data_IF_272847504418
#
_entry.id   IF_272847504418
#
_cell.length_a   1.000
_cell.length_b   1.000
_cell.length_c   1.000
_cell.angle_alpha   90.00
_cell.angle_beta   90.00
_cell.angle_gamma   90.00
#
_symmetry.space_group_name_H-M   'P 1'
#
loop_
_entity.id
_entity.type
_entity.pdbx_description
1 polymer ?
#
# COMPACT_ATOMS: atom_id res chain seq x y z
N UNK A 1 -2.64 -38.52 -9.95
CA UNK A 1 -2.25 -36.61 -9.12
C UNK A 1 -2.88 -35.88 -9.93
N UNK A 2 -4.29 -35.41 -9.44
CA UNK A 2 -4.89 -34.27 -10.36
C UNK A 2 -3.51 -33.16 -9.87
N UNK A 3 -3.14 -32.66 -11.68
CA UNK A 3 -2.34 -31.24 -11.54
C UNK A 3 -3.64 -30.11 -11.96
N UNK A 4 -3.70 -29.44 -10.59
CA UNK A 4 -4.53 -28.14 -10.42
C UNK A 4 -3.69 -26.82 -11.34
N UNK A 5 -4.13 -26.63 -12.85
CA UNK A 5 -3.67 -26.07 -13.48
C UNK A 5 -4.04 -24.54 -12.88
N UNK A 6 -3.41 -23.95 -12.01
CA UNK A 6 -4.09 -22.12 -11.73
C UNK A 6 -3.94 -21.42 -12.93
N UNK A 7 -5.08 -21.49 -13.35
CA UNK A 7 -5.58 -20.52 -14.88
C UNK A 7 -5.05 -19.32 -14.11
N UNK A 8 -3.60 -18.70 -14.69
CA UNK A 8 -2.75 -17.29 -14.19
C UNK A 8 -3.97 -16.65 -15.67
N UNK A 9 -4.99 -15.92 -15.29
CA UNK A 9 -5.18 -14.89 -15.63
C UNK A 9 -5.02 -13.36 -15.21
N UNK A 10 -3.74 -13.26 -16.07
CA UNK A 10 -3.06 -11.84 -15.83
C UNK A 10 -4.50 -11.05 -16.76
N UNK A 11 -5.61 -10.28 -16.11
CA UNK A 11 -6.20 -8.93 -16.20
C UNK A 11 -5.48 -7.92 -16.92
N UNK A 12 -5.11 -8.17 -18.24
CA UNK A 12 -4.45 -7.16 -18.75
C UNK A 12 -5.39 -6.14 -19.00
N UNK A 13 -5.41 -5.27 -17.63
CA UNK A 13 -6.31 -3.89 -17.99
C UNK A 13 -5.69 -2.92 -19.05
N UNK A 14 -6.12 -3.01 -20.21
CA UNK A 14 -5.85 -1.93 -21.03
C UNK A 14 -5.97 -0.65 -20.64
N UNK A 15 -5.57 0.15 -19.70
CA UNK A 15 -5.62 1.50 -19.83
C UNK A 15 -4.33 2.25 -19.73
N UNK A 16 -4.38 3.17 -20.77
CA UNK A 16 -3.70 3.81 -21.11
C UNK A 16 -2.27 3.93 -20.36
N UNK A 17 -1.44 3.27 -19.81
CA UNK A 17 -0.12 4.14 -18.99
C UNK A 17 0.64 5.43 -19.66
N UNK A 18 0.17 6.51 -19.72
CA UNK A 18 0.75 7.55 -19.65
C UNK A 18 2.04 7.03 -18.40
N UNK A 19 3.24 7.05 -18.60
CA UNK A 19 4.61 6.23 -17.92
C UNK A 19 4.63 6.72 -16.65
N UNK A 20 3.47 5.62 -15.41
CA UNK A 20 3.23 5.75 -14.27
C UNK A 20 4.70 5.50 -13.50
N UNK A 21 5.22 5.65 -12.38
CA UNK A 21 6.52 5.42 -11.83
C UNK A 21 6.40 4.09 -11.50
N UNK A 22 7.44 3.20 -11.65
CA UNK A 22 7.61 1.57 -11.24
C UNK A 22 6.97 1.88 -10.00
N UNK A 23 7.43 2.71 -9.56
CA UNK A 23 7.41 2.72 -7.53
C UNK A 23 5.95 3.31 -7.36
N UNK A 24 5.19 3.98 -7.96
CA UNK A 24 4.07 4.10 -7.45
C UNK A 24 2.97 3.28 -8.04
N UNK A 25 3.58 2.73 -9.27
CA UNK A 25 1.93 1.54 -9.39
C UNK A 25 2.32 0.49 -8.62
N UNK A 26 3.61 0.03 -7.94
CA UNK A 26 3.74 -0.76 -6.64
C UNK A 26 2.84 -0.25 -5.52
N UNK A 27 2.66 1.10 -5.22
CA UNK A 27 2.39 1.32 -3.89
C UNK A 27 0.96 1.56 -3.93
N UNK A 28 0.69 1.90 -5.45
CA UNK A 28 -1.22 1.75 -5.66
C UNK A 28 -1.43 0.18 -5.56
N UNK A 29 -0.97 -0.59 -6.08
CA UNK A 29 -1.12 -1.90 -6.03
C UNK A 29 -1.12 -2.33 -4.60
N UNK A 30 -0.61 -2.05 -3.46
CA UNK A 30 -0.20 -2.58 -1.88
C UNK A 30 -1.09 -1.74 -1.56
N UNK A 31 -1.89 -0.61 -1.82
CA UNK A 31 -2.84 0.04 -1.03
C UNK A 31 -3.85 -0.15 -1.49
N UNK A 32 -4.33 -1.08 -2.45
CA UNK A 32 -5.42 -1.62 -3.81
C UNK A 32 -6.04 0.18 -4.13
N UNK A 33 -5.34 0.93 -4.54
CA UNK A 33 -5.91 2.11 -5.48
C UNK A 33 -6.43 2.02 -6.76
N UNK A 34 -7.55 2.29 -7.05
CA UNK A 34 -7.98 2.34 -8.19
C UNK A 34 -7.67 3.94 -8.69
N UNK A 35 -6.71 3.86 -10.18
CA UNK A 35 -6.65 5.29 -10.06
C UNK A 35 -6.66 5.46 -11.66
N UNK A 36 -7.67 6.16 -12.02
CA UNK A 36 -7.62 6.89 -13.03
C UNK A 36 -6.33 7.75 -13.77
N UNK A 37 -6.12 7.66 -15.63
CA UNK A 37 -5.61 8.28 -16.39
C UNK A 37 -5.11 10.13 -15.49
N UNK A 38 -6.85 10.55 -15.72
CA UNK A 38 -6.83 12.02 -15.22
C UNK A 38 -6.50 12.48 -13.69
N UNK A 39 -6.83 11.55 -12.74
CA UNK A 39 -6.16 11.77 -11.49
C UNK A 39 -5.21 11.40 -11.35
N UNK A 40 -4.20 11.10 -12.08
CA UNK A 40 -2.50 10.25 -12.31
C UNK A 40 -2.35 11.58 -12.87
N UNK A 41 -2.40 12.31 -14.04
CA UNK A 41 -1.98 13.18 -14.48
C UNK A 41 -2.24 14.53 -13.84
N UNK A 42 -3.35 14.60 -13.15
CA UNK A 42 -3.87 16.00 -11.76
C UNK A 42 -2.86 15.72 -10.51
N UNK A 43 -2.44 14.98 -10.14
CA UNK A 43 -1.67 14.66 -8.92
C UNK A 43 -0.01 14.62 -9.06
N UNK A 44 0.19 14.43 -10.33
CA UNK A 44 1.62 14.92 -11.30
C UNK A 44 1.44 16.28 -11.46
N UNK A 45 0.45 17.13 -11.21
CA UNK A 45 0.81 18.35 -11.52
C UNK A 45 1.37 18.95 -9.99
N UNK A 46 0.72 18.10 -9.07
CA UNK A 46 0.88 18.76 -7.90
C UNK A 46 2.26 18.73 -7.03
N UNK A 47 2.71 20.20 -6.20
CA UNK A 47 3.62 19.89 -5.69
C UNK A 47 4.06 19.02 -4.38
N UNK A 48 3.08 18.76 -3.58
CA UNK A 48 2.76 17.47 -2.60
C UNK A 48 2.87 16.44 -3.32
N UNK A 49 2.01 16.10 -4.17
CA UNK A 49 2.79 14.57 -4.71
C UNK A 49 4.40 14.24 -4.55
N UNK A 50 4.72 14.81 -5.54
CA UNK A 50 6.35 14.54 -5.10
C UNK A 50 7.05 14.18 -4.01
N UNK A 51 6.92 15.78 -3.56
CA UNK A 51 7.28 15.09 -1.90
C UNK A 51 6.60 14.25 -0.92
N UNK A 52 5.55 13.77 -1.03
CA UNK A 52 5.03 12.75 -0.55
C UNK A 52 5.48 11.52 -1.47
N UNK A 53 6.07 11.09 -2.82
CA UNK A 53 6.46 9.84 -3.18
C UNK A 53 7.74 10.21 -2.59
N UNK A 54 8.97 11.10 -2.16
CA UNK A 54 9.75 10.61 -1.86
C UNK A 54 10.18 10.36 -0.64
N UNK A 55 9.22 9.55 -0.06
CA UNK A 55 9.03 8.65 1.61
C UNK A 55 8.56 7.64 0.67
N UNK A 56 7.87 7.25 -0.44
CA UNK A 56 7.77 5.86 -0.53
C UNK A 56 8.51 5.36 -1.74
N UNK A 57 9.54 6.09 -2.21
CA UNK A 57 10.18 5.58 -3.62
C UNK A 57 10.86 6.12 -3.06
N UNK A 58 12.05 5.33 -4.26
CA UNK A 58 13.49 5.76 -4.24
C UNK A 58 13.68 7.08 -5.21
N UNK A 59 14.41 7.83 -4.94
CA UNK A 59 14.66 9.39 -5.88
C UNK A 59 14.45 9.22 -7.40
N UNK A 60 14.76 7.75 -8.27
CA UNK A 60 14.73 7.92 -9.46
C UNK A 60 13.20 7.23 -9.70
N UNK A 61 13.21 6.83 -8.94
CA UNK A 61 11.08 6.31 -8.70
C UNK A 61 11.40 4.92 -9.65
N UNK A 62 12.43 4.14 -9.53
CA UNK A 62 12.70 2.92 -10.45
C UNK A 62 12.18 1.82 -9.07
N UNK A 63 11.75 1.45 -7.62
CA UNK A 63 11.37 0.88 -6.83
C UNK A 63 10.88 1.92 -5.33
N UNK A 64 10.22 1.32 -4.87
CA UNK A 64 10.11 1.77 -3.23
C UNK A 64 10.90 1.87 -2.23
N UNK A 65 10.93 2.67 -1.30
CA UNK A 65 12.03 2.98 -0.48
C UNK A 65 11.88 1.94 0.34
N UNK A 66 13.35 1.70 1.12
CA UNK A 66 13.69 0.63 2.02
C UNK A 66 12.55 0.61 3.41
N UNK A 67 12.03 2.55 3.99
CA UNK A 67 11.53 2.20 5.22
C UNK A 67 9.95 1.95 4.65
N UNK A 68 9.44 2.26 3.21
CA UNK A 68 7.97 1.42 2.44
C UNK A 68 7.73 0.64 2.67
N UNK A 69 9.44 -0.53 1.92
CA UNK A 69 9.59 -1.75 2.09
C UNK A 69 9.08 -2.65 3.40
N UNK A 70 9.58 -2.11 4.58
CA UNK A 70 9.95 -2.75 5.68
C UNK A 70 8.17 -2.48 6.61
N UNK A 71 7.82 -1.33 6.07
CA UNK A 71 6.17 -1.24 6.91
C UNK A 71 5.21 -2.06 5.50
N UNK A 72 5.86 -2.90 4.70
CA UNK A 72 4.86 -3.51 3.99
C UNK A 72 4.84 -5.18 4.55
N UNK A 73 6.59 -5.43 5.06
CA UNK A 73 6.56 -6.50 5.41
C UNK A 73 5.62 -6.84 6.76
N UNK A 74 5.91 -5.36 7.70
CA UNK A 74 5.03 -5.74 8.63
C UNK A 74 3.53 -6.39 8.51
N UNK A 75 2.71 -5.78 7.33
CA UNK A 75 1.35 -5.57 7.11
C UNK A 75 1.23 -7.31 6.61
N UNK A 76 2.55 -8.29 6.59
CA UNK A 76 2.16 -9.30 6.08
C UNK A 76 2.67 -9.90 7.48
N UNK A 77 3.12 -10.01 8.03
CA UNK A 77 3.29 -10.43 9.80
C UNK A 77 2.48 -10.29 10.40
N UNK A 78 1.73 -8.96 10.14
CA UNK A 78 0.00 -8.83 10.74
C UNK A 78 -1.15 -9.61 10.77
N UNK A 79 -0.88 -10.00 9.33
CA UNK A 79 -1.68 -10.84 8.37
C UNK A 79 -1.99 -12.26 8.49
N UNK A 80 -0.75 -12.87 8.97
CA UNK A 80 -0.07 -14.09 9.87
C UNK A 80 -0.57 -13.98 11.26
N UNK A 81 -0.17 -13.40 12.16
CA UNK A 81 -0.71 -13.03 13.34
C UNK A 81 -2.13 -13.11 13.63
N UNK A 82 -3.09 -12.26 12.77
CA UNK A 82 -4.56 -12.31 12.65
C UNK A 82 -5.06 -13.68 12.42
N UNK A 83 -4.02 -14.50 11.28
CA UNK A 83 -4.87 -15.75 10.64
C UNK A 83 -4.34 -16.91 12.30
N UNK A 84 -3.09 -17.08 12.88
CA UNK A 84 -3.10 -17.51 14.21
C UNK A 84 -3.89 -17.42 15.29
N UNK A 85 -4.09 -15.85 15.76
CA UNK A 85 -5.32 -15.58 16.44
C UNK A 85 -6.56 -15.94 16.22
N UNK A 86 -7.41 -16.08 15.04
CA UNK A 86 -8.50 -16.48 14.55
C UNK A 86 -8.45 -18.26 14.82
N UNK A 87 -7.03 -18.95 14.43
CA UNK A 87 -6.98 -20.57 14.31
C UNK A 87 -6.84 -20.16 15.61
N UNK A 88 -6.44 -20.27 16.82
CA UNK A 88 -6.37 -20.33 18.32
C UNK A 88 -7.56 -21.04 18.91
N UNK A 89 -7.66 -21.82 19.13
CA UNK A 89 -9.19 -22.72 19.85
C UNK A 89 -9.00 -22.61 21.37
N UNK A 90 -8.07 -22.65 22.17
CA UNK A 90 -7.93 -22.42 23.92
C UNK A 90 -7.67 -21.12 23.79
N UNK A 91 -7.90 -20.37 25.40
CA UNK A 91 -7.63 -19.40 25.73
C UNK A 91 -6.70 -18.77 25.86
N UNK A 92 -5.72 -19.97 26.40
CA UNK A 92 -4.05 -19.18 26.76
C UNK A 92 -3.50 -19.01 25.36
N UNK A 93 -3.65 -19.73 24.42
CA UNK A 93 -2.96 -19.62 22.72
C UNK A 93 -3.66 -18.43 22.14
N UNK A 94 -5.00 -18.25 22.20
CA UNK A 94 -6.02 -16.97 22.14
C UNK A 94 -4.99 -15.59 22.58
N UNK A 95 -4.72 -15.66 23.49
CA UNK A 95 -4.45 -14.56 24.57
C UNK A 95 -2.96 -14.34 23.72
N UNK A 96 -1.60 -15.76 23.65
CA UNK A 96 -0.57 -15.25 23.21
C UNK A 96 -0.43 -14.61 21.64
N UNK A 97 -1.39 -15.20 20.84
CA UNK A 97 -1.81 -14.97 19.85
C UNK A 97 -2.79 -13.52 19.67
N UNK A 98 -3.00 -12.72 19.85
CA UNK A 98 -3.74 -11.35 20.41
C UNK A 98 -2.38 -10.32 21.17
N UNK A 99 -1.66 -10.54 21.96
CA UNK A 99 -0.69 -10.15 21.93
C UNK A 99 0.56 -9.95 20.83
N UNK A 100 0.79 -11.00 20.62
CA UNK A 100 1.45 -10.80 19.15
C UNK A 100 1.15 -9.59 18.07
N UNK A 101 -0.17 -9.87 17.74
CA UNK A 101 -1.00 -9.36 16.98
C UNK A 101 -0.35 -7.69 17.14
N UNK A 102 -1.04 -7.48 18.94
CA UNK A 102 -0.72 -6.04 19.18
C UNK A 102 0.22 -5.54 18.83
N UNK A 103 1.33 -6.14 19.45
CA UNK A 103 2.56 -5.68 19.58
C UNK A 103 3.47 -6.00 17.77
N UNK A 104 3.21 -6.69 16.68
CA UNK A 104 2.68 -6.41 15.26
C UNK A 104 2.51 -4.40 14.94
N UNK A 105 1.31 -4.43 15.40
CA UNK A 105 0.65 -3.52 15.05
C UNK A 105 0.83 -2.21 15.64
N UNK A 106 1.55 -2.30 16.47
CA UNK A 106 2.78 -1.49 17.66
C UNK A 106 3.60 -0.82 16.65
N UNK A 107 4.33 -2.15 16.38
CA UNK A 107 5.65 -1.97 15.79
C UNK A 107 5.89 -1.14 14.54
N UNK A 108 4.42 -1.88 13.52
CA UNK A 108 4.37 -0.99 12.14
C UNK A 108 4.02 0.50 12.40
N UNK A 109 3.04 0.67 13.36
CA UNK A 109 3.05 2.36 13.59
C UNK A 109 3.77 2.77 14.37
N UNK A 110 4.66 2.48 14.53
CA UNK A 110 5.77 3.31 15.51
C UNK A 110 6.66 3.72 14.33
N UNK A 111 6.85 2.49 13.41
CA UNK A 111 7.88 2.57 12.20
C UNK A 111 7.63 3.17 10.96
N UNK A 112 5.94 3.66 11.08
CA UNK A 112 5.46 4.09 9.80
C UNK A 112 5.02 5.66 10.65
N UNK A 113 5.40 6.15 11.71
CA UNK A 113 5.33 7.19 12.29
C UNK A 113 6.68 8.12 12.09
N UNK A 114 7.83 7.35 12.86
CA UNK A 114 9.16 7.37 12.83
C UNK A 114 9.76 7.96 10.73
N UNK A 115 8.81 7.18 10.07
CA UNK A 115 9.18 7.39 8.81
C UNK A 115 9.00 7.66 7.79
N UNK A 116 7.63 8.78 8.90
CA UNK A 116 6.44 9.45 7.53
C UNK A 116 5.51 9.05 6.84
N UNK A 117 5.56 7.57 6.55
CA UNK A 117 5.30 6.45 5.65
C UNK A 117 3.32 6.86 5.76
N UNK A 118 2.96 7.44 7.02
CA UNK A 118 1.42 7.58 7.18
C UNK A 118 1.58 8.94 6.83
N UNK A 119 1.96 9.75 6.76
CA UNK A 119 1.81 10.97 6.23
C UNK A 119 1.88 11.25 4.69
N UNK A 120 2.51 10.46 4.54
CA UNK A 120 3.14 10.55 2.67
C UNK A 120 1.80 9.51 2.43
N UNK A 121 1.63 8.31 2.80
CA UNK A 121 -0.08 7.63 2.67
C UNK A 121 -1.07 8.82 2.34
N UNK A 122 -1.57 9.20 3.53
CA UNK A 122 -2.58 10.33 3.34
C UNK A 122 -2.32 11.26 2.53
N UNK A 123 -1.29 12.31 2.30
CA UNK A 123 -1.08 13.13 1.69
C UNK A 123 -1.63 12.32 -0.22
N UNK A 124 -0.91 11.46 -0.46
CA UNK A 124 -1.27 11.02 -1.64
C UNK A 124 -3.21 10.75 -1.62
N UNK A 125 -3.56 9.94 -0.82
CA UNK A 125 -4.72 10.18 -0.30
C UNK A 125 -5.77 10.95 -0.52
N UNK A 126 -5.39 11.86 -0.08
CA UNK A 126 -5.80 13.17 0.00
C UNK A 126 -6.14 13.96 -1.56
N UNK A 127 -4.90 14.36 -2.17
CA UNK A 127 -4.63 14.35 -3.42
C UNK A 127 -5.49 13.66 -4.42
N UNK A 128 -5.81 12.02 -4.15
CA UNK A 128 -6.76 11.05 -5.13
C UNK A 128 -7.74 11.78 -4.74
N UNK A 129 -8.33 12.07 -3.74
CA UNK A 129 -9.83 12.34 -3.62
C UNK A 129 -9.89 14.16 -4.10
N UNK A 130 -9.23 14.73 -4.04
CA UNK A 130 -9.56 15.98 -4.38
C UNK A 130 -9.00 15.98 -6.56
N UNK A 131 -8.37 15.09 -6.92
CA UNK A 131 -7.98 14.96 -8.65
C UNK A 131 -9.73 14.67 -8.63
N UNK A 132 -10.23 13.72 -7.78
CA UNK A 132 -11.46 13.05 -7.94
C UNK A 132 -12.61 14.30 -7.92
N UNK A 133 -12.84 14.68 -7.27
CA UNK A 133 -13.67 16.43 -7.19
C UNK A 133 -13.79 17.26 -8.21
N UNK A 134 -12.54 17.50 -8.26
CA UNK A 134 -12.06 18.59 -9.57
C UNK A 134 -12.58 18.19 -11.28
N UNK A 135 -12.25 16.52 -10.92
CA UNK A 135 -12.46 15.92 -12.66
C UNK A 135 -14.42 16.41 -12.87
N UNK A 136 -14.84 16.31 -11.92
CA UNK A 136 -16.21 17.10 -12.24
C UNK A 136 -16.93 18.11 -12.91
N UNK A 137 -16.06 19.15 -12.34
CA UNK A 137 -16.18 20.57 -12.60
C UNK A 137 -16.04 20.69 -13.50
N UNK A 138 -15.07 20.15 -14.69
CA UNK A 138 -15.19 20.62 -15.93
C UNK A 138 -16.60 20.24 -17.35
#
# INVERSE_FOLDING_TARGET
>A
MKKFIFLTTILIIKSGFAATSVCFTKIAFHEKWMLSEKQISCMNKDSKFALATTLLCLTDQSEISAPYAKFLAYKIKIDEAFARFQAATNPGDRYLANADLQDLKQAQSTHAVINGIWEALNSVNSLKYNCEQHSHSL
#
